data_IF_197377167545
#
_entry.id   IF_197377167545
#
_cell.length_a   1.000
_cell.length_b   1.000
_cell.length_c   1.000
_cell.angle_alpha   90.00
_cell.angle_beta   90.00
_cell.angle_gamma   90.00
#
_symmetry.space_group_name_H-M   'P 1'
#
loop_
_entity.id
_entity.type
_entity.pdbx_description
1 polymer ?
#
# COMPACT_ATOMS: atom_id res chain seq x y z
N UNK A 1 3.35 13.97 18.70
CA UNK A 1 2.81 14.45 19.65
C UNK A 1 3.20 14.89 21.40
N UNK A 2 4.24 15.66 21.26
CA UNK A 2 4.38 16.21 22.41
C UNK A 2 5.32 17.72 22.41
N UNK A 3 4.25 18.85 22.03
CA UNK A 3 4.81 20.40 22.01
C UNK A 3 3.99 21.23 22.73
N UNK A 4 3.28 21.02 23.75
CA UNK A 4 2.67 22.52 24.69
C UNK A 4 3.10 22.54 26.25
N UNK A 5 4.60 22.60 26.18
CA UNK A 5 4.77 23.09 27.35
C UNK A 5 6.23 23.75 27.06
N UNK A 6 5.87 24.78 26.86
CA UNK A 6 7.08 26.35 26.84
C UNK A 6 6.06 27.32 28.03
N UNK A 7 7.30 27.74 28.88
CA UNK A 7 7.10 28.56 30.12
C UNK A 7 7.46 29.44 29.43
N UNK A 8 7.02 30.87 29.52
CA UNK A 8 7.13 32.10 29.14
C UNK A 8 6.44 33.01 29.91
N UNK A 9 6.74 33.18 30.80
CA UNK A 9 5.68 34.66 31.76
C UNK A 9 5.96 35.58 31.10
N UNK A 10 4.42 36.42 31.45
CA UNK A 10 4.28 37.71 30.95
C UNK A 10 3.37 38.06 31.70
N UNK A 11 3.39 39.62 32.49
CA UNK A 11 2.85 39.85 33.47
C UNK A 11 1.60 40.32 33.80
N UNK A 12 0.84 40.05 34.86
CA UNK A 12 -0.46 40.26 35.05
C UNK A 12 -1.04 41.85 35.00
N UNK A 13 -2.18 41.97 34.27
CA UNK A 13 -2.39 43.47 33.44
C UNK A 13 -4.29 43.22 34.08
N UNK A 14 -4.45 43.81 35.04
CA UNK A 14 -6.10 43.92 35.56
C UNK A 14 -6.65 44.81 33.94
N UNK A 15 -7.96 44.31 33.51
CA UNK A 15 -8.99 44.87 33.26
C UNK A 15 -10.15 43.80 33.28
N UNK A 16 -11.19 44.03 34.38
CA UNK A 16 -12.62 44.43 34.49
C UNK A 16 -13.14 44.44 33.33
N UNK A 17 -14.21 43.13 33.67
CA UNK A 17 -15.45 42.91 33.71
C UNK A 17 -16.31 43.76 32.56
N UNK A 18 -16.79 42.52 31.58
CA UNK A 18 -18.47 42.46 30.96
C UNK A 18 -18.48 41.61 31.31
N UNK A 19 -20.27 41.29 31.03
CA UNK A 19 -21.17 39.68 30.68
C UNK A 19 -21.50 39.71 29.16
N UNK A 20 -20.28 39.03 28.61
CA UNK A 20 -20.67 38.54 27.10
C UNK A 20 -21.29 37.35 26.94
N UNK A 21 -22.58 36.59 26.74
CA UNK A 21 -22.80 35.20 26.65
C UNK A 21 -22.46 34.96 25.40
N UNK A 22 -21.12 34.26 24.79
CA UNK A 22 -20.70 33.68 23.73
C UNK A 22 -20.78 31.65 24.22
N UNK A 23 -21.79 30.98 24.26
CA UNK A 23 -22.00 29.89 24.16
C UNK A 23 -20.36 29.15 23.08
N UNK A 24 -19.62 28.80 24.39
CA UNK A 24 -18.71 27.62 24.15
C UNK A 24 -18.97 26.38 23.41
N UNK A 25 -18.86 26.03 22.24
CA UNK A 25 -19.34 24.65 21.60
C UNK A 25 -18.86 23.46 22.49
N UNK A 26 -19.73 22.78 23.08
CA UNK A 26 -19.98 21.50 24.13
C UNK A 26 -18.77 21.27 23.64
N UNK A 27 -17.39 20.82 24.59
CA UNK A 27 -16.50 19.73 25.02
C UNK A 27 -17.09 18.60 25.01
N UNK A 28 -18.00 18.64 25.88
CA UNK A 28 -18.93 17.05 26.39
C UNK A 28 -18.93 16.39 25.04
N UNK A 29 -19.49 16.52 24.07
CA UNK A 29 -19.34 16.21 23.11
C UNK A 29 -17.95 15.79 21.86
N UNK A 30 -17.27 16.10 22.39
CA UNK A 30 -15.91 15.78 21.73
C UNK A 30 -15.50 14.72 22.92
N UNK A 31 -15.45 14.87 24.15
CA UNK A 31 -15.01 14.24 25.27
C UNK A 31 -16.00 12.78 24.87
N UNK A 32 -16.71 12.88 24.90
CA UNK A 32 -17.63 11.57 24.85
C UNK A 32 -17.38 10.59 23.39
N UNK A 33 -16.97 11.54 22.66
CA UNK A 33 -16.57 11.15 20.92
C UNK A 33 -15.06 10.29 21.26
N UNK A 34 -14.12 10.85 22.30
CA UNK A 34 -13.00 10.52 22.17
C UNK A 34 -13.07 9.32 23.20
N UNK A 35 -13.66 9.54 24.23
CA UNK A 35 -13.91 8.07 24.98
C UNK A 35 -14.81 7.13 24.42
N UNK A 36 -15.53 7.29 23.98
CA UNK A 36 -16.12 6.02 22.91
C UNK A 36 -15.00 5.28 21.49
N UNK A 37 -13.91 6.50 20.79
CA UNK A 37 -12.93 6.01 20.33
C UNK A 37 -11.98 5.17 20.92
N UNK A 38 -11.62 5.39 22.10
CA UNK A 38 -10.44 4.78 22.84
C UNK A 38 -10.99 3.17 23.39
N UNK A 39 -12.90 3.10 24.06
CA UNK A 39 -13.19 2.10 24.28
C UNK A 39 -13.35 1.21 22.98
N UNK A 40 -13.72 1.57 21.82
CA UNK A 40 -13.27 0.80 20.41
C UNK A 40 -12.34 0.15 20.28
N UNK A 41 -11.56 0.98 20.23
CA UNK A 41 -9.87 0.76 20.28
C UNK A 41 -9.25 -0.37 21.16
N UNK A 42 -9.87 -0.50 22.66
CA UNK A 42 -9.36 -1.20 23.38
C UNK A 42 -10.15 -2.88 23.24
N UNK A 43 -11.23 -2.37 22.08
CA UNK A 43 -11.95 -4.23 21.41
C UNK A 43 -11.09 -4.33 20.21
N UNK A 44 -9.91 -3.83 19.89
CA UNK A 44 -9.22 -4.19 19.01
C UNK A 44 -8.51 -5.17 18.88
N UNK A 45 -8.31 -6.57 18.23
CA UNK A 45 -7.28 -8.03 18.76
C UNK A 45 -5.80 -7.05 18.83
N UNK A 46 -5.58 -6.48 18.51
CA UNK A 46 -4.15 -5.56 18.43
C UNK A 46 -4.10 -4.74 19.15
N UNK A 47 -4.62 -4.52 19.73
CA UNK A 47 -4.46 -2.97 20.72
C UNK A 47 -4.11 -3.57 21.93
N UNK A 48 -2.67 -4.01 22.68
CA UNK A 48 -2.03 -4.48 23.02
C UNK A 48 -0.45 -5.25 22.55
N UNK A 49 -0.60 -5.10 21.14
CA UNK A 49 0.68 -5.60 20.64
C UNK A 49 1.93 -4.56 20.33
N UNK A 50 3.20 -5.04 20.93
CA UNK A 50 3.54 -3.38 20.78
C UNK A 50 3.78 -3.09 19.23
N UNK A 51 3.23 -1.99 18.68
CA UNK A 51 3.81 -1.13 17.43
C UNK A 51 4.90 -0.72 17.90
N UNK A 52 6.00 -1.25 16.78
CA UNK A 52 7.55 -0.81 17.22
C UNK A 52 7.21 0.94 17.10
N UNK A 53 7.63 1.48 18.06
CA UNK A 53 7.90 3.00 18.50
C UNK A 53 8.53 3.50 17.70
N UNK A 54 9.83 3.09 17.01
CA UNK A 54 10.84 3.39 16.10
C UNK A 54 10.30 3.31 14.84
N UNK A 55 8.88 3.07 13.74
CA UNK A 55 8.35 4.10 12.99
C UNK A 55 7.85 4.99 13.14
N UNK A 56 7.45 5.20 13.82
CA UNK A 56 6.38 6.66 14.64
C UNK A 56 8.03 7.64 14.52
N UNK A 57 9.29 7.27 15.16
CA UNK A 57 10.12 8.18 14.77
C UNK A 57 10.47 8.56 13.39
N UNK A 58 10.83 7.29 12.71
CA UNK A 58 10.84 7.34 11.11
C UNK A 58 9.96 8.61 10.51
N UNK A 59 8.73 8.03 10.51
CA UNK A 59 7.79 8.91 10.32
C UNK A 59 7.69 10.55 10.34
N UNK A 60 8.59 10.71 12.08
CA UNK A 60 8.51 12.28 12.10
C UNK A 60 10.19 12.68 11.16
N UNK A 61 10.98 11.93 10.97
CA UNK A 61 12.06 12.10 10.06
C UNK A 61 11.65 12.88 9.10
N UNK A 62 11.23 11.87 8.57
CA UNK A 62 10.43 11.97 6.99
C UNK A 62 9.37 13.63 7.18
N UNK A 63 8.49 13.60 7.94
CA UNK A 63 7.82 15.21 8.43
C UNK A 63 9.45 16.32 8.43
N UNK A 64 9.97 15.99 8.78
CA UNK A 64 10.91 16.93 9.44
C UNK A 64 11.78 17.03 7.44
N UNK A 65 12.16 16.46 7.09
CA UNK A 65 12.70 17.01 5.44
C UNK A 65 11.99 17.42 4.74
N UNK A 66 10.36 17.11 4.62
CA UNK A 66 9.45 17.54 4.09
C UNK A 66 9.18 18.59 4.60
N UNK A 67 9.30 19.41 5.57
CA UNK A 67 9.08 20.25 6.65
C UNK A 67 10.65 21.69 5.66
N UNK A 68 11.72 20.83 5.39
CA UNK A 68 12.90 21.48 4.53
C UNK A 68 12.77 21.30 3.10
N UNK A 69 11.51 21.30 2.28
CA UNK A 69 11.40 21.19 1.16
C UNK A 69 12.37 20.08 0.75
N UNK A 70 12.87 18.67 1.53
CA UNK A 70 13.11 17.57 0.45
C UNK A 70 12.69 16.55 0.66
N UNK A 71 12.18 16.34 -0.57
CA UNK A 71 11.06 15.16 -1.15
C UNK A 71 11.59 14.00 -1.54
N UNK A 72 13.35 13.94 -1.76
CA UNK A 72 13.93 13.09 -2.09
C UNK A 72 15.20 12.74 -1.28
N UNK A 73 15.74 11.53 -0.78
CA UNK A 73 16.72 11.24 0.03
C UNK A 73 17.50 10.14 -0.16
N UNK A 74 19.03 9.88 -0.91
CA UNK A 74 19.07 8.42 -1.29
C UNK A 74 19.31 7.25 -0.26
N UNK A 75 19.87 6.16 -0.49
CA UNK A 75 19.37 5.06 0.14
C UNK A 75 20.23 5.00 1.50
N UNK A 76 21.55 5.68 1.20
CA UNK A 76 22.71 5.97 2.32
C UNK A 76 22.10 6.48 3.34
N UNK A 77 21.34 7.64 3.14
CA UNK A 77 21.30 9.02 3.97
C UNK A 77 19.72 8.30 4.89
N UNK A 78 19.16 8.16 3.73
CA UNK A 78 17.43 6.80 4.76
C UNK A 78 17.75 6.11 6.17
N UNK A 79 19.42 5.33 5.51
CA UNK A 79 19.39 4.00 6.16
C UNK A 79 20.11 4.69 7.64
N UNK A 80 21.22 6.16 7.20
CA UNK A 80 21.34 6.28 8.20
C UNK A 80 20.40 6.89 8.99
N UNK A 81 19.26 7.62 8.67
CA UNK A 81 18.00 8.03 9.71
C UNK A 81 17.94 6.82 10.17
N UNK A 82 17.67 5.67 9.97
CA UNK A 82 16.79 4.37 10.30
C UNK A 82 17.86 4.16 11.15
N UNK A 83 18.62 3.63 11.45
CA UNK A 83 19.68 3.90 12.28
C UNK A 83 20.21 4.89 13.65
N UNK A 84 20.25 5.68 13.21
CA UNK A 84 20.85 6.51 13.75
C UNK A 84 19.79 7.07 14.99
N UNK A 85 18.69 7.50 14.45
CA UNK A 85 17.43 8.17 15.03
C UNK A 85 16.48 7.47 15.57
N UNK A 86 15.86 6.36 14.37
CA UNK A 86 15.01 5.58 14.56
C UNK A 86 15.02 4.18 15.39
N UNK A 87 16.10 3.61 15.38
CA UNK A 87 17.10 2.23 16.35
C UNK A 87 16.49 1.36 15.38
N UNK A 88 16.06 1.68 14.08
CA UNK A 88 16.29 0.31 12.75
C UNK A 88 17.55 -0.51 12.83
N UNK A 89 17.45 -1.32 13.59
CA UNK A 89 19.30 -2.37 13.08
C UNK A 89 19.00 -3.53 12.79
N UNK A 90 17.82 -4.08 12.32
CA UNK A 90 17.11 -4.48 11.53
C UNK A 90 17.91 -4.38 9.85
N UNK A 91 19.10 -5.20 9.92
CA UNK A 91 19.76 -5.12 8.28
C UNK A 91 18.45 -5.77 7.27
N UNK A 92 17.48 -6.93 7.60
CA UNK A 92 16.78 -7.40 6.89
C UNK A 92 15.85 -6.65 6.86
N UNK A 93 15.30 -5.54 7.59
CA UNK A 93 14.15 -4.42 7.42
C UNK A 93 14.50 -3.41 6.23
N UNK A 94 15.57 -3.16 5.91
CA UNK A 94 16.43 -2.21 4.66
C UNK A 94 16.75 -3.06 3.32
N UNK A 95 16.86 -4.47 3.79
CA UNK A 95 17.42 -5.55 2.71
C UNK A 95 16.52 -5.46 1.98
N UNK A 96 15.22 -5.16 1.55
CA UNK A 96 14.12 -5.23 0.41
C UNK A 96 14.68 -3.93 -0.55
N UNK A 97 15.66 -3.35 -0.33
CA UNK A 97 16.15 -1.98 -1.28
C UNK A 97 17.38 -2.61 -1.55
N UNK A 98 18.13 -3.52 -1.29
CA UNK A 98 19.51 -4.13 -2.29
C UNK A 98 19.51 -4.07 -3.55
N UNK A 99 20.60 -3.10 -3.48
CA UNK A 99 20.81 -2.63 -5.13
C UNK A 99 20.72 -3.24 -6.38
N UNK A 100 21.44 -4.57 -6.01
CA UNK A 100 21.45 -6.30 -6.80
C UNK A 100 20.03 -6.58 -7.18
N UNK A 101 18.90 -6.31 -6.30
CA UNK A 101 17.61 -6.59 -6.88
C UNK A 101 16.82 -5.38 -7.32
N UNK A 102 17.46 -4.43 -7.45
CA UNK A 102 16.89 -2.89 -7.40
C UNK A 102 16.24 -2.88 -9.23
N UNK A 103 17.02 -3.28 -10.29
CA UNK A 103 16.82 -3.91 -11.44
C UNK A 103 15.74 -4.83 -11.66
N UNK A 104 15.08 -5.95 -10.62
CA UNK A 104 14.17 -7.02 -10.82
C UNK A 104 12.59 -5.98 -10.16
N UNK A 105 13.04 -5.29 -9.24
CA UNK A 105 11.97 -4.24 -8.69
C UNK A 105 11.44 -3.21 -9.32
N UNK A 106 12.44 -2.63 -10.58
CA UNK A 106 12.53 -1.71 -11.71
C UNK A 106 11.66 -2.61 -12.79
N UNK A 107 11.74 -3.86 -12.90
CA UNK A 107 10.90 -4.88 -13.53
C UNK A 107 9.31 -4.61 -13.51
N UNK A 108 9.43 -5.07 -12.40
CA UNK A 108 8.16 -5.16 -11.89
C UNK A 108 7.18 -3.96 -11.53
N UNK A 109 7.86 -2.55 -11.40
CA UNK A 109 7.29 -1.53 -11.38
C UNK A 109 6.59 -1.05 -13.00
N UNK A 110 7.71 -1.02 -13.98
CA UNK A 110 7.60 -0.76 -15.05
C UNK A 110 6.56 -1.99 -16.48
N UNK A 111 6.06 -3.05 -15.88
CA UNK A 111 5.94 -4.22 -16.40
C UNK A 111 5.19 -4.88 -15.87
N UNK A 112 4.95 -4.56 -14.66
CA UNK A 112 3.84 -5.16 -13.48
C UNK A 112 4.08 -6.72 -13.76
N UNK A 113 5.11 -7.17 -14.15
CA UNK A 113 5.52 -8.76 -13.82
C UNK A 113 6.87 -9.54 -13.11
N UNK A 114 6.28 -10.19 -11.95
CA UNK A 114 6.73 -10.65 -10.72
C UNK A 114 7.41 -11.77 -11.55
N UNK A 115 8.31 -11.92 -11.35
CA UNK A 115 9.37 -12.96 -11.71
C UNK A 115 9.68 -14.08 -10.79
N UNK A 116 9.89 -15.58 -10.76
CA UNK A 116 9.84 -16.41 -9.98
C UNK A 116 11.82 -16.02 -8.89
N UNK A 117 12.29 -15.74 -9.92
CA UNK A 117 14.03 -15.39 -9.55
C UNK A 117 13.71 -14.12 -8.04
N UNK A 118 12.83 -13.28 -8.52
CA UNK A 118 12.71 -11.98 -7.27
C UNK A 118 11.68 -12.53 -6.64
N UNK A 119 10.79 -13.88 -6.49
CA UNK A 119 10.21 -14.72 -5.66
C UNK A 119 11.03 -15.01 -4.70
N UNK A 120 11.73 -15.98 -4.91
CA UNK A 120 13.27 -17.04 -4.38
C UNK A 120 13.70 -16.01 -3.93
N UNK A 121 14.71 -14.58 -4.05
CA UNK A 121 15.23 -13.94 -3.86
C UNK A 121 14.82 -13.21 -2.00
N UNK A 122 13.53 -12.72 -2.19
CA UNK A 122 12.81 -11.99 -1.32
C UNK A 122 12.48 -13.02 -0.34
N UNK A 123 11.46 -13.85 -0.59
CA UNK A 123 11.41 -14.99 0.38
C UNK A 123 12.62 -16.28 0.97
N UNK A 124 13.77 -15.76 0.25
CA UNK A 124 14.64 -17.05 0.48
C UNK A 124 14.73 -16.82 2.31
N UNK A 125 14.87 -16.20 2.96
CA UNK A 125 15.21 -16.25 4.48
C UNK A 125 14.44 -16.76 5.09
N UNK A 126 12.87 -16.83 4.66
CA UNK A 126 11.94 -17.17 5.21
C UNK A 126 11.43 -18.34 4.68
N UNK A 127 12.02 -19.28 3.47
CA UNK A 127 11.60 -19.80 3.18
C UNK A 127 12.47 -21.28 3.92
N UNK A 128 14.09 -20.76 3.97
CA UNK A 128 14.96 -21.53 5.13
C UNK A 128 14.28 -21.72 6.51
N UNK A 129 13.44 -20.51 7.17
CA UNK A 129 12.42 -20.38 8.72
C UNK A 129 11.47 -21.94 8.57
N UNK A 130 11.50 -22.46 7.08
CA UNK A 130 9.84 -23.35 7.38
C UNK A 130 9.18 -22.70 6.31
N UNK A 131 9.02 -21.66 6.03
CA UNK A 131 7.83 -21.17 5.22
C UNK A 131 7.67 -21.59 3.84
N UNK A 132 6.95 -22.35 3.72
CA UNK A 132 6.40 -22.49 2.17
C UNK A 132 6.15 -21.86 1.31
N UNK A 133 7.10 -21.71 0.39
CA UNK A 133 7.08 -20.44 -0.92
C UNK A 133 5.73 -20.97 -1.46
N UNK A 134 4.79 -22.18 -1.79
CA UNK A 134 3.99 -22.16 -2.21
C UNK A 134 2.51 -21.58 -1.86
N UNK A 135 2.98 -21.77 -0.65
CA UNK A 135 1.24 -21.74 0.04
C UNK A 135 1.49 -20.29 0.49
N UNK A 136 2.54 -19.24 0.45
CA UNK A 136 2.45 -17.76 -0.05
C UNK A 136 1.79 -17.43 -1.56
N UNK A 137 2.15 -17.45 -2.49
CA UNK A 137 2.19 -17.40 -3.68
C UNK A 137 0.75 -18.00 -3.91
N UNK A 138 0.05 -19.44 -3.33
CA UNK A 138 -1.62 -19.60 -3.16
C UNK A 138 -2.20 -17.99 -2.80
N UNK A 139 -1.31 -18.31 -1.55
CA UNK A 139 -2.39 -16.61 -0.84
C UNK A 139 -2.77 -15.58 -1.92
N UNK A 140 -1.58 -14.86 -2.12
CA UNK A 140 -1.51 -13.85 -3.28
C UNK A 140 -2.11 -13.69 -4.14
N UNK A 141 -2.50 -15.16 -5.02
CA UNK A 141 -3.50 -15.35 -6.24
C UNK A 141 -4.67 -15.23 -5.58
N UNK A 142 -4.60 -15.98 -4.48
CA UNK A 142 -6.27 -16.11 -3.92
C UNK A 142 -6.56 -14.71 -4.08
N UNK A 143 -6.00 -13.93 -3.21
CA UNK A 143 -6.82 -12.44 -3.00
C UNK A 143 -6.22 -11.71 -3.88
N UNK A 144 -5.97 -11.77 -5.35
CA UNK A 144 -5.79 -11.07 -5.84
C UNK A 144 -4.38 -10.32 -6.03
N UNK A 145 -3.51 -10.44 -5.12
CA UNK A 145 -2.53 -9.90 -4.63
C UNK A 145 -1.46 -9.74 -6.48
N UNK A 146 -1.55 -11.56 -7.13
CA UNK A 146 -0.92 -11.77 -8.24
C UNK A 146 -1.89 -12.90 -8.98
N UNK A 147 -1.90 -12.66 -10.21
CA UNK A 147 -2.54 -13.86 -10.85
C UNK A 147 -1.05 -14.52 -11.67
N UNK A 148 -1.09 -16.08 -11.88
CA UNK A 148 -0.49 -16.78 -12.54
C UNK A 148 -0.70 -16.72 -14.00
N UNK A 149 0.42 -16.51 -15.03
CA UNK A 149 0.60 -16.89 -16.31
C UNK A 149 1.94 -17.75 -16.40
N UNK A 150 2.08 -18.20 -17.61
CA UNK A 150 3.00 -19.08 -18.62
C UNK A 150 3.18 -18.87 -19.90
N UNK A 151 4.43 -17.77 -20.15
CA UNK A 151 4.48 -17.68 -21.16
C UNK A 151 4.80 -19.03 -22.38
N UNK A 152 5.78 -19.88 -21.37
CA UNK A 152 6.01 -21.31 -21.53
C UNK A 152 5.92 -22.35 -20.51
N UNK A 153 6.08 -23.52 -21.22
CA UNK A 153 5.48 -24.50 -19.82
C UNK A 153 6.77 -24.66 -18.72
N UNK A 154 8.01 -23.79 -19.38
CA UNK A 154 8.66 -23.87 -18.38
C UNK A 154 9.64 -22.60 -17.35
N UNK A 155 8.38 -21.52 -17.85
CA UNK A 155 8.37 -20.46 -17.67
C UNK A 155 7.31 -20.03 -17.02
N UNK A 156 7.23 -19.71 -15.87
CA UNK A 156 6.59 -19.34 -14.48
C UNK A 156 6.80 -18.01 -13.99
N UNK A 157 5.36 -17.04 -14.61
CA UNK A 157 5.43 -16.05 -13.89
C UNK A 157 4.57 -14.84 -13.62
N UNK A 158 4.28 -13.98 -12.87
CA UNK A 158 3.03 -13.41 -11.99
C UNK A 158 2.92 -12.45 -12.39
N UNK A 159 1.76 -11.86 -12.52
CA UNK A 159 1.24 -10.19 -12.72
C UNK A 159 1.32 -9.81 -11.31
N UNK A 160 0.96 -8.35 -11.29
CA UNK A 160 0.87 -7.93 -10.32
C UNK A 160 0.16 -6.50 -10.46
N UNK A 161 -1.70 -7.28 -10.55
CA UNK A 161 -2.67 -6.19 -10.50
C UNK A 161 -2.54 -4.73 -10.43
N UNK A 162 -1.95 -4.27 -9.36
CA UNK A 162 -1.78 -2.92 -8.71
C UNK A 162 -0.25 -2.55 -9.03
N UNK A 163 0.09 -2.74 -10.23
CA UNK A 163 1.19 -2.48 -10.74
C UNK A 163 0.74 -1.53 -12.20
N UNK A 164 -0.42 -1.81 -12.59
CA UNK A 164 -1.38 -1.06 -13.53
C UNK A 164 -1.86 0.30 -13.18
N UNK A 165 -0.48 1.35 -13.75
CA UNK A 165 -0.71 2.27 -13.56
C UNK A 165 -1.75 3.21 -14.47
N UNK A 166 -1.68 2.67 -15.78
CA UNK A 166 -2.07 3.42 -16.79
C UNK A 166 -2.89 2.41 -17.96
N UNK A 167 -3.75 3.32 -18.45
CA UNK A 167 -4.43 2.22 -19.63
C UNK A 167 -3.87 1.95 -20.70
N UNK A 168 -3.64 1.13 -21.07
CA UNK A 168 -3.39 0.92 -22.80
C UNK A 168 -3.17 1.28 -23.59
N UNK A 169 -2.48 2.74 -24.26
CA UNK A 169 -2.44 3.24 -25.49
C UNK A 169 -3.57 3.05 -26.60
N UNK A 170 -3.47 1.76 -26.63
CA UNK A 170 -3.80 0.92 -28.26
C UNK A 170 -5.27 0.66 -27.53
N UNK A 171 -5.72 0.59 -26.41
CA UNK A 171 -7.32 0.72 -26.48
C UNK A 171 -8.55 1.28 -26.36
N UNK A 172 -7.70 2.74 -25.97
CA UNK A 172 -8.46 4.02 -26.23
C UNK A 172 -8.74 4.84 -27.94
N UNK A 173 -7.34 3.70 -28.73
CA UNK A 173 -7.92 4.44 -29.99
C UNK A 173 -8.55 3.25 -30.68
N UNK A 174 -9.24 2.26 -30.32
CA UNK A 174 -10.04 1.19 -31.43
C UNK A 174 -11.57 1.70 -30.76
N UNK A 175 -11.89 2.04 -32.48
CA UNK A 175 -13.28 2.09 -32.29
C UNK A 175 -14.58 0.94 -32.24
N UNK A 176 -15.35 0.43 -31.79
CA UNK A 176 -16.35 -0.48 -31.75
C UNK A 176 -16.80 -0.79 -33.36
N UNK A 177 -16.40 -1.95 -33.19
CA UNK A 177 -16.90 -2.81 -34.63
C UNK A 177 -18.58 -3.06 -34.23
N UNK A 178 -19.42 -3.11 -35.79
CA UNK A 178 -20.93 -3.55 -35.37
C UNK A 178 -20.95 -5.03 -34.92
N UNK A 179 -19.91 -5.95 -35.04
CA UNK A 179 -19.75 -7.34 -34.62
C UNK A 179 -18.97 -7.32 -33.27
N UNK A 180 -18.77 -6.51 -32.45
CA UNK A 180 -18.04 -6.95 -31.37
C UNK A 180 -19.08 -6.72 -30.33
N UNK A 181 -19.04 -7.38 -29.02
CA UNK A 181 -19.77 -7.89 -27.95
C UNK A 181 -20.53 -6.53 -27.02
N UNK A 182 -21.72 -6.52 -27.24
CA UNK A 182 -22.02 -5.17 -26.05
C UNK A 182 -21.66 -4.59 -25.05
N UNK A 183 -20.75 -3.79 -25.19
CA UNK A 183 -20.49 -2.91 -23.97
C UNK A 183 -21.26 -3.35 -22.56
N UNK A 184 -20.31 -3.71 -21.60
CA UNK A 184 -21.03 -3.77 -20.28
C UNK A 184 -20.50 -2.71 -19.27
N UNK A 185 -21.53 -1.85 -18.85
CA UNK A 185 -21.05 -1.06 -18.03
C UNK A 185 -21.78 -1.50 -16.23
N UNK A 186 -20.50 -1.25 -15.65
CA UNK A 186 -21.02 -1.60 -14.31
C UNK A 186 -21.00 -0.45 -13.34
N UNK A 187 -21.83 -0.03 -12.90
CA UNK A 187 -22.65 1.34 -12.02
C UNK A 187 -22.64 1.39 -10.79
N UNK A 188 -21.69 1.92 -10.40
CA UNK A 188 -21.69 1.51 -8.61
C UNK A 188 -22.81 2.85 -7.96
N UNK A 189 -23.79 2.30 -7.65
CA UNK A 189 -24.84 3.62 -7.18
C UNK A 189 -24.58 4.34 -6.36
N UNK A 190 -23.78 3.92 -5.01
CA UNK A 190 -22.92 5.07 -3.91
C UNK A 190 -22.10 5.29 -4.51
N UNK A 191 -21.32 5.59 -5.59
CA UNK A 191 -20.49 6.53 -5.99
C UNK A 191 -19.14 5.97 -5.02
N UNK A 192 -19.16 4.74 -4.09
CA UNK A 192 -17.90 3.66 -4.04
C UNK A 192 -17.59 2.91 -4.90
N UNK A 193 -16.77 2.36 -5.33
CA UNK A 193 -15.63 1.22 -6.24
C UNK A 193 -15.51 0.37 -4.78
N UNK A 194 -15.34 -0.68 -4.57
CA UNK A 194 -14.58 -1.86 -3.70
C UNK A 194 -13.07 -1.91 -3.73
N UNK A 195 -12.61 -1.24 -2.79
CA UNK A 195 -10.72 -1.79 -2.71
C UNK A 195 -10.74 -3.05 -3.51
N UNK A 196 -9.96 -2.72 -4.18
CA UNK A 196 -9.18 -3.99 -4.89
C UNK A 196 -10.07 -4.86 -6.02
N UNK A 197 -11.43 -4.02 -6.35
CA UNK A 197 -12.15 -4.68 -7.25
C UNK A 197 -11.69 -4.63 -8.68
N UNK A 198 -10.67 -3.74 -9.22
CA UNK A 198 -9.88 -3.97 -10.53
C UNK A 198 -8.82 -5.11 -10.40
N UNK A 199 -8.11 -5.33 -9.27
CA UNK A 199 -7.05 -6.50 -8.89
C UNK A 199 -7.95 -7.36 -9.26
N UNK A 200 -9.15 -7.68 -8.55
CA UNK A 200 -9.97 -9.12 -8.37
C UNK A 200 -10.04 -8.98 -10.22
N UNK A 201 -11.15 -8.48 -10.52
CA UNK A 201 -11.40 -8.46 -12.17
C UNK A 201 -9.59 -9.38 -12.95
N UNK A 202 -9.18 -8.27 -13.16
CA UNK A 202 -7.95 -8.66 -13.59
C UNK A 202 -7.13 -9.75 -13.47
N UNK A 203 -7.11 -10.26 -12.10
CA UNK A 203 -6.93 -11.57 -11.59
C UNK A 203 -7.42 -12.78 -11.71
N UNK A 204 -8.59 -12.52 -12.05
CA UNK A 204 -9.90 -13.89 -12.07
C UNK A 204 -9.83 -13.76 -13.81
N UNK A 205 -9.44 -12.50 -14.87
CA UNK A 205 -9.64 -12.38 -16.25
C UNK A 205 -8.01 -13.57 -16.57
N UNK A 206 -7.28 -13.26 -16.25
CA UNK A 206 -5.80 -13.86 -16.21
C UNK A 206 -5.95 -15.02 -15.91
N UNK A 207 -6.53 -15.24 -14.92
CA UNK A 207 -6.75 -16.96 -14.69
C UNK A 207 -7.39 -17.76 -15.42
N UNK A 208 -8.72 -16.87 -15.62
CA UNK A 208 -9.56 -17.65 -16.85
C UNK A 208 -8.90 -17.72 -17.83
N UNK A 209 -7.98 -16.53 -18.76
CA UNK A 209 -7.76 -16.53 -20.06
C UNK A 209 -6.61 -17.93 -20.09
N UNK A 210 -5.91 -17.68 -19.14
CA UNK A 210 -4.84 -18.85 -18.96
C UNK A 210 -4.88 -20.44 -18.66
N UNK A 211 -6.28 -20.68 -18.33
CA UNK A 211 -7.16 -21.90 -18.50
C UNK A 211 -7.76 -22.32 -20.12
N UNK A 212 -8.25 -21.59 -20.29
CA UNK A 212 -9.39 -21.52 -21.60
C UNK A 212 -8.78 -21.17 -22.85
N UNK A 213 -7.69 -20.09 -22.98
CA UNK A 213 -7.46 -19.28 -23.81
C UNK A 213 -6.54 -20.62 -24.71
N UNK A 214 -6.04 -21.21 -24.63
CA UNK A 214 -5.28 -23.07 -25.30
C UNK A 214 -6.15 -23.27 -26.44
N UNK A 215 -7.42 -23.31 -26.01
CA UNK A 215 -8.10 -24.22 -26.81
C UNK A 215 -8.56 -23.89 -27.69
N UNK A 216 -8.74 -23.06 -28.77
CA UNK A 216 -9.22 -22.71 -30.27
C UNK A 216 -7.89 -21.88 -31.37
N UNK A 217 -7.54 -22.91 -31.89
CA UNK A 217 -7.15 -21.98 -33.14
C UNK A 217 -8.43 -20.84 -33.75
N UNK A 218 -7.92 -19.90 -33.94
CA UNK A 218 -9.08 -18.78 -34.87
C UNK A 218 -9.03 -19.24 -36.04
N UNK A 219 -9.85 -20.00 -36.49
CA UNK A 219 -10.53 -20.27 -37.59
C UNK A 219 -11.00 -19.15 -38.24
N UNK A 220 -11.16 -17.58 -38.63
CA UNK A 220 -11.99 -16.68 -39.16
C UNK A 220 -11.88 -17.13 -40.54
N UNK A 221 -13.11 -17.71 -40.67
CA UNK A 221 -13.53 -17.38 -41.88
C UNK A 221 -14.41 -16.23 -42.49
#
# INVERSE_FOLDING_TARGET
>A
MKKWFRKGGLQRRRQQSGPGNTDIPRNDEIEALQNRIMEVLKQEPYMGEKIPIKWLNFEKVIEALVAEHIYHVNLEQLQRYAREVCFIDDEDEFTTLDPVNSKYWREVEKTGVLSMELVDHVFYKFIQQGLVKKDILDMMERFGLIAKFSPSPTDVKYFVPAQLKSPPKRVCDVEPSSHDPCPMYVHFVVGFVPHGLFSQLVSRAISWCSKTGAQHPQNCT
#
